data_IF_823605918245
#
_entry.id   IF_823605918245
#
_cell.length_a   1.000
_cell.length_b   1.000
_cell.length_c   1.000
_cell.angle_alpha   90.00
_cell.angle_beta   90.00
_cell.angle_gamma   90.00
#
_symmetry.space_group_name_H-M   'P 1'
#
loop_
_entity.id
_entity.type
_entity.pdbx_description
1 polymer ?
#
# COMPACT_ATOMS: atom_id res chain seq x y z
N UNK A 1 -14.77 4.70 -1.50
CA UNK A 1 -15.26 5.33 -0.46
C UNK A 1 -14.61 4.67 0.96
N UNK A 2 -14.97 6.36 1.92
CA UNK A 2 -14.03 6.23 3.13
C UNK A 2 -15.34 6.08 4.06
N UNK A 3 -14.79 5.50 5.73
CA UNK A 3 -15.25 5.33 6.56
C UNK A 3 -16.48 6.33 6.87
N UNK A 4 -16.12 7.99 6.73
CA UNK A 4 -16.79 8.79 6.82
C UNK A 4 -18.00 8.85 6.23
N UNK A 5 -17.66 8.84 4.82
CA UNK A 5 -18.68 8.97 3.66
C UNK A 5 -19.79 8.36 3.80
N UNK A 6 -19.62 7.04 4.43
CA UNK A 6 -20.72 5.93 4.51
C UNK A 6 -21.72 6.22 5.49
N UNK A 7 -21.54 7.39 6.75
CA UNK A 7 -22.63 7.37 7.44
C UNK A 7 -23.18 9.22 7.52
N UNK A 8 -21.71 9.64 6.52
CA UNK A 8 -22.22 11.39 6.81
C UNK A 8 -22.60 11.73 5.58
N UNK A 9 -22.70 11.14 4.45
CA UNK A 9 -22.74 11.22 3.16
C UNK A 9 -24.76 11.30 2.57
N UNK A 10 -25.67 12.28 2.13
CA UNK A 10 -26.26 11.89 2.17
C UNK A 10 -26.91 11.43 0.82
N UNK A 11 -25.94 11.57 0.15
CA UNK A 11 -25.63 10.30 -1.50
C UNK A 11 -26.37 9.09 -1.41
N UNK A 12 -25.06 8.57 -0.08
CA UNK A 12 -25.14 6.97 0.29
C UNK A 12 -26.08 6.80 1.29
N UNK A 13 -26.67 7.86 2.17
CA UNK A 13 -27.78 7.23 2.51
C UNK A 13 -29.28 7.47 1.96
N UNK A 14 -29.35 7.90 0.80
CA UNK A 14 -30.25 8.05 -0.27
C UNK A 14 -30.19 6.44 -0.82
N UNK A 15 -28.83 5.65 -1.59
CA UNK A 15 -28.84 4.52 -1.85
C UNK A 15 -29.33 3.39 -0.90
N UNK A 16 -28.42 3.41 0.59
CA UNK A 16 -29.33 2.53 1.22
C UNK A 16 -30.80 2.24 2.04
N UNK A 17 -31.59 3.37 1.50
CA UNK A 17 -32.89 3.40 1.60
C UNK A 17 -33.91 2.70 -0.25
N UNK A 18 -32.88 2.39 -1.23
CA UNK A 18 -33.52 1.69 -2.45
C UNK A 18 -33.05 0.71 -2.56
N UNK A 19 -34.05 -0.28 -2.20
CA UNK A 19 -34.01 -1.68 -2.24
C UNK A 19 -33.41 -2.36 -3.55
N UNK A 20 -33.78 -1.79 -4.58
CA UNK A 20 -33.12 -2.52 -5.43
C UNK A 20 -31.74 -2.29 -5.90
N UNK A 21 -31.24 -1.24 -5.22
CA UNK A 21 -29.86 -1.22 -4.91
C UNK A 21 -29.03 -2.41 -3.94
N UNK A 22 -29.68 -2.40 -2.54
CA UNK A 22 -29.45 -3.24 -1.46
C UNK A 22 -29.39 -4.89 -2.14
N UNK A 23 -30.14 -4.96 -3.37
CA UNK A 23 -30.37 -6.43 -3.99
C UNK A 23 -29.59 -6.78 -5.04
N UNK A 24 -28.53 -5.29 -5.10
CA UNK A 24 -27.20 -5.82 -6.23
C UNK A 24 -26.02 -5.79 -5.58
N UNK A 25 -25.78 -5.54 -4.25
CA UNK A 25 -24.97 -5.76 -3.09
C UNK A 25 -24.68 -6.96 -2.98
N UNK A 26 -23.48 -7.09 -2.86
CA UNK A 26 -23.16 -8.65 -2.84
C UNK A 26 -22.25 -8.98 -1.53
N UNK A 27 -21.37 -8.00 -1.80
CA UNK A 27 -19.98 -7.90 -0.58
C UNK A 27 -19.66 -6.34 -0.44
N UNK A 28 -19.10 -6.32 1.30
CA UNK A 28 -18.65 -5.58 1.84
C UNK A 28 -17.13 -5.73 2.33
N UNK A 29 -16.02 -5.37 1.83
CA UNK A 29 -14.84 -5.29 1.94
C UNK A 29 -14.25 -4.11 2.79
N UNK A 30 -13.53 -4.44 4.07
CA UNK A 30 -13.10 -3.64 5.26
C UNK A 30 -11.50 -3.62 4.77
N UNK A 31 -10.67 -3.16 3.89
CA UNK A 31 -9.60 -2.87 3.73
C UNK A 31 -8.93 -2.12 5.17
N UNK A 32 -7.71 -2.86 5.44
CA UNK A 32 -7.21 -1.94 6.63
C UNK A 32 -7.82 -2.34 7.86
N UNK A 33 -8.54 -3.32 8.16
CA UNK A 33 -9.06 -3.74 8.88
C UNK A 33 -8.37 -4.03 10.79
N UNK A 34 -7.16 -4.21 10.40
CA UNK A 34 -6.52 -3.20 11.96
C UNK A 34 -6.70 -2.00 12.42
N UNK A 35 -7.09 -1.03 11.63
CA UNK A 35 -7.48 0.45 12.31
C UNK A 35 -8.89 0.36 13.21
N UNK A 36 -9.95 -0.76 13.13
CA UNK A 36 -10.83 -1.25 14.10
C UNK A 36 -10.03 -1.34 15.63
N UNK A 37 -8.91 -1.90 15.63
CA UNK A 37 -8.44 -2.36 16.74
C UNK A 37 -7.50 -0.98 17.58
N UNK A 38 -6.13 -0.38 16.41
CA UNK A 38 -5.17 -0.38 16.93
C UNK A 38 -5.58 1.16 16.94
N UNK A 39 -6.24 1.59 16.42
CA UNK A 39 -6.43 3.07 15.91
C UNK A 39 -7.73 3.76 15.50
N UNK A 40 -8.72 2.91 16.12
CA UNK A 40 -10.02 3.19 16.04
C UNK A 40 -10.84 4.17 16.82
N UNK A 41 -10.49 4.48 18.07
CA UNK A 41 -11.22 5.24 18.97
C UNK A 41 -10.33 6.65 18.20
N UNK A 42 -9.20 6.84 18.34
CA UNK A 42 -8.49 8.02 18.21
C UNK A 42 -7.90 8.42 16.73
N UNK A 43 -8.36 7.34 15.99
CA UNK A 43 -7.73 7.85 14.64
C UNK A 43 -8.53 8.28 13.64
N UNK A 44 -9.73 7.25 13.74
CA UNK A 44 -10.77 7.11 12.89
C UNK A 44 -12.63 6.77 13.59
N UNK A 45 -12.96 7.11 14.17
CA UNK A 45 -13.84 6.56 15.21
C UNK A 45 -15.02 6.01 14.53
N UNK A 46 -15.31 6.35 12.99
CA UNK A 46 -16.23 5.60 12.16
C UNK A 46 -15.64 4.19 11.42
N UNK A 47 -14.78 3.40 11.71
CA UNK A 47 -14.28 2.19 12.00
C UNK A 47 -14.97 1.38 13.05
N UNK A 48 -15.14 1.99 14.18
CA UNK A 48 -15.63 1.49 15.37
C UNK A 48 -17.48 1.47 15.30
N UNK A 49 -17.95 1.95 14.08
CA UNK A 49 -19.43 1.65 13.63
C UNK A 49 -19.38 0.90 12.65
N UNK A 50 -18.86 0.66 12.21
CA UNK A 50 -19.06 -0.26 11.08
C UNK A 50 -19.53 -1.48 10.94
N UNK A 51 -20.15 -2.18 12.29
CA UNK A 51 -21.22 -3.16 12.42
C UNK A 51 -22.70 -2.53 12.65
N UNK A 52 -22.50 -1.40 12.74
CA UNK A 52 -24.38 -0.38 12.45
C UNK A 52 -24.54 -0.52 10.90
N UNK A 53 -23.40 -0.91 9.96
CA UNK A 53 -23.57 -1.20 8.04
C UNK A 53 -24.73 -2.07 7.80
N UNK A 54 -24.57 -3.24 8.94
CA UNK A 54 -25.30 -4.75 8.72
C UNK A 54 -26.32 -4.60 8.75
N UNK A 55 -27.37 -4.18 9.29
CA UNK A 55 -29.00 -4.15 9.82
C UNK A 55 -29.54 -3.01 8.59
N UNK A 56 -28.50 -2.32 7.98
CA UNK A 56 -29.26 -1.89 6.61
C UNK A 56 -28.89 -2.46 5.44
N UNK A 57 -28.19 -3.53 5.48
CA UNK A 57 -27.73 -3.90 4.20
C UNK A 57 -29.12 -5.59 3.98
N UNK A 58 -29.03 -6.28 2.99
CA UNK A 58 -29.50 -7.16 3.12
C UNK A 58 -28.81 -8.33 3.45
N UNK A 59 -29.58 -9.34 4.10
CA UNK A 59 -28.99 -10.34 5.26
C UNK A 59 -27.72 -11.39 4.68
N UNK A 60 -27.71 -11.63 3.02
CA UNK A 60 -26.83 -12.29 1.95
C UNK A 60 -25.57 -11.18 1.87
N UNK A 61 -25.51 -10.19 2.44
CA UNK A 61 -24.59 -9.40 1.73
C UNK A 61 -23.18 -9.98 3.14
N UNK A 62 -21.64 -10.57 1.84
CA UNK A 62 -20.92 -10.89 2.61
C UNK A 62 -20.47 -9.73 2.94
N UNK A 63 -19.57 -9.91 4.47
CA UNK A 63 -18.42 -8.97 4.85
C UNK A 63 -16.96 -9.97 4.88
N UNK A 64 -16.18 -9.21 4.21
CA UNK A 64 -14.94 -9.74 4.19
C UNK A 64 -13.85 -8.57 4.89
N UNK A 65 -12.93 -8.58 5.88
CA UNK A 65 -11.85 -7.89 6.38
C UNK A 65 -11.02 -8.54 5.95
N UNK A 66 -9.83 -7.35 5.33
CA UNK A 66 -8.80 -7.60 5.11
C UNK A 66 -7.52 -7.07 5.63
N UNK A 67 -6.31 -7.05 5.89
CA UNK A 67 -5.50 -6.53 6.45
C UNK A 67 -3.97 -7.20 6.29
N UNK A 68 -3.06 -6.74 6.22
CA UNK A 68 -1.73 -7.37 5.96
C UNK A 68 -1.22 -7.78 8.09
N UNK A 69 -1.61 -7.10 8.51
CA UNK A 69 -1.70 -7.29 10.36
C UNK A 69 -2.89 -7.03 10.97
N UNK A 70 -3.03 -8.53 11.55
CA UNK A 70 -4.06 -8.56 12.62
C UNK A 70 -2.97 -9.44 13.59
N UNK A 71 -3.31 -9.00 14.75
CA UNK A 71 -3.07 -9.58 16.11
C UNK A 71 -4.31 -10.44 16.41
N UNK A 72 -4.17 -11.88 16.96
CA UNK A 72 -5.23 -12.71 17.68
C UNK A 72 -6.25 -11.67 18.31
N UNK A 73 -6.09 -10.48 19.23
CA UNK A 73 -6.79 -9.86 20.00
C UNK A 73 -7.02 -8.71 19.32
N UNK A 74 -7.09 -8.62 17.90
CA UNK A 74 -6.86 -7.41 17.24
C UNK A 74 -8.71 -8.30 16.24
N UNK A 75 -8.16 -9.36 15.83
CA UNK A 75 -9.33 -10.39 15.34
C UNK A 75 -10.70 -10.41 16.71
N UNK A 76 -10.43 -10.75 17.82
CA UNK A 76 -11.34 -10.64 18.36
C UNK A 76 -12.35 -9.04 18.64
N UNK A 77 -11.69 -8.03 18.72
CA UNK A 77 -11.71 -6.99 18.48
C UNK A 77 -12.96 -6.48 17.36
N UNK A 78 -12.48 -6.97 16.26
CA UNK A 78 -12.72 -6.92 15.25
C UNK A 78 -14.05 -7.32 14.75
N UNK A 79 -14.21 -8.62 15.33
CA UNK A 79 -14.91 -9.50 15.23
C UNK A 79 -16.38 -8.95 16.18
N UNK A 80 -16.06 -8.61 17.07
CA UNK A 80 -17.13 -7.55 18.16
C UNK A 80 -17.96 -6.02 17.34
N UNK A 81 -16.92 -5.65 17.18
CA UNK A 81 -16.88 -4.20 16.59
C UNK A 81 -17.37 -4.12 15.08
N UNK A 82 -17.20 -5.20 14.05
CA UNK A 82 -17.69 -5.27 12.85
C UNK A 82 -18.97 -6.46 13.04
N UNK A 83 -19.45 -7.00 13.98
CA UNK A 83 -20.91 -7.68 14.13
C UNK A 83 -20.02 -9.29 13.03
N UNK A 84 -18.88 -9.79 13.19
CA UNK A 84 -19.42 -10.96 12.44
C UNK A 84 -19.76 -12.26 13.25
N UNK A 85 -20.26 -12.79 12.31
CA UNK A 85 -20.47 -14.60 12.88
C UNK A 85 -19.27 -15.30 13.95
N UNK A 86 -19.83 -15.76 14.85
CA UNK A 86 -18.80 -16.62 15.43
C UNK A 86 -17.95 -17.79 14.46
N UNK A 87 -18.64 -18.34 13.39
CA UNK A 87 -18.57 -19.15 12.76
C UNK A 87 -18.03 -18.54 11.76
N UNK A 88 -17.25 -17.43 11.20
CA UNK A 88 -16.65 -16.53 10.52
C UNK A 88 -14.89 -17.09 10.25
N UNK A 89 -15.03 -17.76 9.19
CA UNK A 89 -13.42 -18.04 8.92
C UNK A 89 -12.20 -17.26 8.83
N UNK A 90 -11.67 -17.56 9.15
CA UNK A 90 -9.97 -16.73 9.19
C UNK A 90 -9.56 -17.29 8.92
N UNK A 91 -8.60 -16.57 7.77
CA UNK A 91 -7.74 -17.17 6.42
C UNK A 91 -6.01 -16.58 7.06
N UNK A 92 -4.96 -17.13 7.21
CA UNK A 92 -3.87 -16.64 7.57
C UNK A 92 -3.00 -17.43 6.82
N UNK A 93 -2.54 -16.52 5.43
CA UNK A 93 -1.52 -17.14 4.56
C UNK A 93 0.29 -16.85 4.78
N UNK A 94 -0.02 -16.13 5.95
CA UNK A 94 1.51 -16.00 6.48
C UNK A 94 2.06 -14.83 5.73
N UNK A 95 3.15 -14.17 6.00
CA UNK A 95 4.25 -13.26 5.75
C UNK A 95 5.52 -13.53 5.07
N UNK A 96 5.74 -15.06 4.72
CA UNK A 96 7.30 -16.27 4.55
C UNK A 96 7.57 -15.36 3.02
N UNK A 97 8.17 -15.34 3.05
CA UNK A 97 8.85 -15.15 1.18
C UNK A 97 10.22 -15.51 1.35
N UNK A 98 10.55 -17.04 1.16
CA UNK A 98 11.50 -17.95 0.26
C UNK A 98 12.66 -16.81 -0.04
N UNK A 99 12.10 -15.98 -1.58
CA UNK A 99 12.75 -15.66 -2.04
C UNK A 99 13.15 -13.88 -1.88
N UNK A 100 12.89 -13.72 -0.33
CA UNK A 100 13.50 -12.64 0.52
C UNK A 100 14.30 -13.06 0.60
N UNK A 101 15.96 -12.21 0.70
CA UNK A 101 16.89 -12.89 2.05
C UNK A 101 17.65 -11.42 3.22
N UNK A 102 17.19 -11.70 4.22
CA UNK A 102 17.81 -10.45 4.94
C UNK A 102 19.21 -10.34 4.62
N UNK A 103 19.16 -8.57 4.75
CA UNK A 103 20.62 -8.00 4.50
C UNK A 103 21.76 -8.71 5.44
N UNK A 104 22.70 -8.76 5.28
CA UNK A 104 23.59 -9.34 5.93
C UNK A 104 24.46 -8.06 6.53
N UNK A 105 24.52 -7.03 5.99
CA UNK A 105 25.66 -5.52 6.37
C UNK A 105 24.40 -4.71 6.16
N UNK A 106 24.60 -3.87 6.82
CA UNK A 106 23.72 -2.32 7.29
C UNK A 106 25.15 -1.43 6.30
N UNK A 107 24.80 -0.05 5.43
CA UNK A 107 24.99 0.84 4.64
C UNK A 107 25.68 1.88 5.63
N UNK A 108 26.39 1.99 5.90
CA UNK A 108 26.88 3.22 7.12
C UNK A 108 27.28 4.31 6.37
N UNK A 109 27.66 4.33 5.05
CA UNK A 109 27.50 5.58 4.46
C UNK A 109 26.90 5.39 3.21
N UNK A 110 26.81 6.67 2.33
CA UNK A 110 26.12 6.26 0.47
C UNK A 110 26.99 5.92 -0.20
N UNK A 111 28.30 5.55 0.29
CA UNK A 111 29.49 4.49 -0.91
C UNK A 111 29.05 3.34 -0.76
N UNK A 112 28.81 3.21 0.15
CA UNK A 112 27.94 2.06 0.50
C UNK A 112 26.95 1.66 -0.65
N UNK A 113 26.18 2.17 -0.99
CA UNK A 113 25.30 1.84 -2.31
C UNK A 113 25.67 2.15 -3.53
N UNK A 114 26.87 2.20 -3.68
CA UNK A 114 27.60 2.42 -5.31
C UNK A 114 27.42 1.29 -6.15
N UNK A 115 27.40 -0.16 -5.55
CA UNK A 115 26.64 -0.83 -6.14
C UNK A 115 25.22 -0.91 -7.01
N UNK A 116 24.44 -0.46 -6.17
CA UNK A 116 23.23 -0.32 -6.82
C UNK A 116 23.39 0.18 -7.86
N UNK A 117 24.35 1.62 -8.31
CA UNK A 117 24.23 2.22 -9.85
C UNK A 117 25.35 1.42 -11.07
N UNK A 118 25.83 0.70 -10.36
CA UNK A 118 26.77 -0.54 -11.39
C UNK A 118 26.05 -1.57 -12.04
N UNK A 119 25.33 -2.33 -11.43
CA UNK A 119 24.53 -3.40 -11.96
C UNK A 119 22.98 -3.05 -12.41
N UNK A 120 22.11 -1.68 -11.94
CA UNK A 120 21.66 -0.67 -12.19
C UNK A 120 20.42 -1.33 -12.29
N UNK A 121 20.02 -2.96 -11.21
CA UNK A 121 18.65 -3.30 -11.70
C UNK A 121 17.69 -2.59 -10.78
N UNK A 122 16.47 -2.81 -11.35
CA UNK A 122 15.65 -2.25 -10.65
C UNK A 122 15.38 -2.39 -8.93
N UNK A 123 15.64 -1.47 -8.42
CA UNK A 123 16.00 -1.16 -7.21
C UNK A 123 14.83 0.00 -6.41
N UNK A 124 14.68 -0.13 -5.39
CA UNK A 124 14.24 0.71 -4.15
C UNK A 124 15.07 1.12 -2.95
N UNK A 125 15.58 2.04 -2.79
CA UNK A 125 16.37 2.29 -1.40
C UNK A 125 15.82 3.50 -0.82
N UNK A 126 15.07 3.03 0.16
CA UNK A 126 14.52 3.56 1.36
C UNK A 126 15.64 4.65 2.19
N UNK A 127 15.19 5.63 2.51
CA UNK A 127 15.37 6.45 3.51
C UNK A 127 14.49 7.11 4.37
N UNK A 128 14.99 7.07 5.84
CA UNK A 128 14.14 7.75 6.78
C UNK A 128 13.58 9.26 6.38
N UNK A 129 14.45 10.06 5.98
CA UNK A 129 13.86 11.50 5.66
C UNK A 129 13.91 11.60 4.02
N UNK A 130 13.54 13.02 3.69
CA UNK A 130 13.53 13.90 2.55
C UNK A 130 15.27 13.75 2.30
N UNK A 131 15.39 14.56 3.43
CA UNK A 131 16.69 15.04 2.92
C UNK A 131 17.97 14.45 2.64
N UNK A 132 17.68 12.87 3.66
CA UNK A 132 18.51 12.04 3.26
C UNK A 132 18.38 11.16 1.66
N UNK A 133 17.14 11.62 1.61
CA UNK A 133 16.59 10.73 -0.12
C UNK A 133 17.54 11.74 -1.06
N UNK A 134 17.19 13.00 -0.46
CA UNK A 134 17.64 13.90 -1.78
C UNK A 134 19.57 14.13 -1.87
N UNK A 135 19.94 13.49 -0.38
CA UNK A 135 21.66 13.95 -0.56
C UNK A 135 22.19 12.41 -0.94
N UNK A 136 21.35 10.95 -1.04
CA UNK A 136 21.56 9.75 -2.06
C UNK A 136 21.11 9.89 -3.19
N UNK A 137 20.62 10.68 -3.95
CA UNK A 137 20.80 11.38 -5.31
C UNK A 137 21.91 12.20 -5.32
N UNK A 138 22.21 13.29 -4.85
CA UNK A 138 23.09 13.73 -4.93
C UNK A 138 24.96 12.64 -4.71
N UNK A 139 24.83 11.84 -4.48
CA UNK A 139 25.99 11.12 -4.42
C UNK A 139 25.77 10.01 -5.48
N UNK A 140 24.60 9.60 -5.78
CA UNK A 140 24.45 8.39 -6.83
C UNK A 140 24.16 8.57 -8.47
N UNK A 141 24.12 9.73 -8.11
CA UNK A 141 23.69 10.19 -9.99
C UNK A 141 25.52 10.65 -10.51
N UNK A 142 26.19 11.10 -10.03
CA UNK A 142 27.46 11.48 -10.45
C UNK A 142 28.51 10.58 -10.73
N UNK A 143 27.88 9.26 -10.14
CA UNK A 143 28.52 8.21 -10.49
C UNK A 143 27.81 7.68 -12.32
N UNK A 144 26.94 8.43 -12.77
CA UNK A 144 26.20 7.98 -13.89
C UNK A 144 26.80 8.78 -15.10
N UNK A 145 26.92 8.07 -16.14
CA UNK A 145 26.88 9.11 -17.32
C UNK A 145 25.67 9.78 -17.79
N UNK A 146 26.04 10.86 -18.26
CA UNK A 146 25.07 11.86 -18.64
C UNK A 146 23.91 11.30 -18.94
N UNK A 147 23.58 10.75 -19.62
CA UNK A 147 22.37 9.87 -20.55
C UNK A 147 21.58 9.23 -19.54
N UNK A 148 22.47 8.86 -18.42
CA UNK A 148 21.58 7.99 -17.51
C UNK A 148 21.65 8.09 -15.97
N UNK A 149 22.29 9.53 -15.70
CA UNK A 149 21.49 9.94 -14.25
C UNK A 149 20.00 10.33 -14.19
N UNK A 150 19.27 10.43 -15.04
CA UNK A 150 17.62 10.01 -15.29
C UNK A 150 17.06 9.07 -14.60
N UNK A 151 18.00 7.58 -14.64
CA UNK A 151 17.33 6.29 -14.20
C UNK A 151 17.53 6.36 -12.40
N UNK A 152 18.01 7.50 -11.74
CA UNK A 152 18.12 7.71 -10.58
C UNK A 152 17.00 8.44 -10.22
N UNK A 153 15.85 8.22 -9.46
CA UNK A 153 14.92 8.80 -9.00
C UNK A 153 14.22 9.59 -7.62
N UNK A 154 14.27 10.31 -7.01
CA UNK A 154 14.23 10.54 -5.44
C UNK A 154 12.59 10.91 -5.79
N UNK A 155 11.83 10.00 -4.66
CA UNK A 155 10.04 9.54 -4.86
C UNK A 155 9.89 9.74 -3.41
N UNK A 156 9.30 11.02 -3.34
CA UNK A 156 8.45 11.55 -1.81
C UNK A 156 7.37 11.95 -1.84
N UNK A 157 6.72 12.67 -0.41
CA UNK A 157 5.38 13.13 -1.00
C UNK A 157 5.26 14.37 -0.89
N UNK A 158 6.80 15.61 -1.05
CA UNK A 158 6.86 16.76 -1.79
C UNK A 158 6.79 16.84 -3.26
N UNK A 159 6.86 16.36 -4.21
CA UNK A 159 7.32 15.59 -5.73
C UNK A 159 5.58 15.81 -6.00
N UNK A 160 5.56 16.64 -7.23
CA UNK A 160 4.01 16.91 -7.55
C UNK A 160 3.44 15.34 -8.20
N UNK A 161 2.30 15.14 -8.39
CA UNK A 161 1.80 14.08 -8.35
C UNK A 161 2.48 13.63 -10.14
N UNK A 162 2.06 13.97 -10.83
CA UNK A 162 2.58 14.08 -12.07
C UNK A 162 4.03 13.56 -12.19
N UNK A 163 4.92 14.09 -11.53
CA UNK A 163 6.07 13.57 -11.69
C UNK A 163 6.30 12.25 -10.48
N UNK A 164 5.50 12.02 -9.78
CA UNK A 164 5.02 10.81 -9.18
C UNK A 164 4.85 9.86 -9.93
N UNK A 165 4.07 9.69 -10.64
CA UNK A 165 3.37 9.10 -11.51
C UNK A 165 4.38 8.90 -12.51
N UNK A 166 5.33 10.01 -13.61
CA UNK A 166 5.56 9.72 -14.26
C UNK A 166 7.11 8.77 -14.04
N UNK A 167 7.59 8.68 -12.55
CA UNK A 167 8.36 7.96 -11.96
C UNK A 167 8.36 6.79 -11.84
N UNK A 168 7.17 6.29 -11.28
CA UNK A 168 6.56 5.13 -11.33
C UNK A 168 5.82 4.11 -12.55
N UNK A 169 5.72 5.12 -13.63
CA UNK A 169 5.73 4.37 -14.63
C UNK A 169 6.69 4.21 -15.40
N UNK A 170 7.85 4.76 -15.52
CA UNK A 170 9.21 4.60 -15.68
C UNK A 170 9.65 3.26 -14.73
N UNK A 171 9.34 3.41 -13.46
CA UNK A 171 9.96 2.08 -13.09
C UNK A 171 8.89 0.98 -12.94
N UNK A 172 7.73 0.90 -13.27
CA UNK A 172 7.07 -0.43 -13.12
C UNK A 172 7.33 -0.68 -14.97
N UNK A 173 7.50 -0.16 -15.83
CA UNK A 173 7.56 -0.69 -17.71
C UNK A 173 9.02 -1.56 -17.25
N UNK A 174 8.26 -2.82 -17.62
CA UNK A 174 8.61 -4.20 -17.83
C UNK A 174 9.11 -4.37 -19.48
N UNK A 175 10.26 -4.15 -19.89
CA UNK A 175 10.20 -4.24 -21.58
C UNK A 175 10.52 -6.15 -21.38
N UNK A 176 9.31 -6.37 -23.03
CA UNK A 176 9.53 -7.64 -22.72
C UNK A 176 11.22 -8.20 -22.98
N UNK A 177 11.73 -9.19 -23.38
CA UNK A 177 13.25 -10.08 -23.27
C UNK A 177 12.98 -10.26 -24.29
N UNK A 178 13.45 -9.26 -25.62
CA UNK A 178 13.34 -9.58 -26.85
C UNK A 178 15.17 -9.19 -26.69
N UNK A 179 15.81 -10.26 -27.20
CA UNK A 179 17.20 -10.14 -27.18
C UNK A 179 18.07 -8.67 -28.21
N UNK A 180 17.32 -7.47 -28.60
CA UNK A 180 18.25 -6.97 -29.33
C UNK A 180 17.73 -5.37 -29.19
N UNK A 181 17.43 -4.76 -27.39
CA UNK A 181 17.64 -3.54 -26.68
C UNK A 181 18.73 -3.93 -25.79
N UNK A 182 19.44 -3.48 -25.56
CA UNK A 182 20.20 -3.22 -24.29
C UNK A 182 19.69 -2.46 -23.10
N UNK A 183 18.46 -1.79 -23.77
CA UNK A 183 17.52 -0.41 -22.83
C UNK A 183 16.90 -1.16 -21.76
N UNK A 184 17.47 -2.20 -20.66
CA UNK A 184 16.66 -2.42 -19.73
C UNK A 184 16.15 -1.05 -18.92
N UNK A 185 15.09 -1.30 -18.79
CA UNK A 185 14.74 0.02 -17.93
C UNK A 185 15.21 -0.23 -16.55
N UNK A 186 15.98 -0.18 -16.12
CA UNK A 186 17.07 -0.30 -14.83
C UNK A 186 17.18 1.38 -14.24
N UNK A 187 16.38 1.49 -13.44
CA UNK A 187 15.79 2.23 -12.33
C UNK A 187 15.94 2.27 -10.86
N UNK A 188 16.56 3.21 -10.72
CA UNK A 188 17.14 3.70 -8.77
C UNK A 188 15.97 4.39 -8.74
N UNK A 189 15.05 4.10 -7.39
CA UNK A 189 13.98 4.68 -6.78
C UNK A 189 14.89 4.90 -5.41
N UNK A 190 14.86 6.61 -5.14
CA UNK A 190 15.01 6.43 -3.73
C UNK A 190 14.29 7.10 -3.04
N UNK A 191 13.49 6.61 -1.80
CA UNK A 191 12.11 6.77 -1.29
C UNK A 191 12.91 7.42 0.15
#
# INVERSE_FOLDING_TARGET
MTPESIFKSNTLTRLWKMEGWKQRLETVVLGEAHCVSEWGQDFRPEYARIGKLRPMLHHRVAFVALSATLSSTDIKKLRATAEFRPDVNIINVGNDRSNVMKMKNYARSFKDLDFVVKDMKKTIVYFETRFETQRALCHLRPLLDLPDRGKVAAFHACKSDGIKELYMDKFRRVMPVSKEFDGRANQVLVQ
#
